data_IF_653548835569
#
_entry.id   IF_653548835569
#
_cell.length_a   1.000
_cell.length_b   1.000
_cell.length_c   1.000
_cell.angle_alpha   90.00
_cell.angle_beta   90.00
_cell.angle_gamma   90.00
#
_symmetry.space_group_name_H-M   'P 1'
#
loop_
_entity.id
_entity.type
_entity.pdbx_description
1 polymer ?
#
# COMPACT_ATOMS: atom_id res chain seq x y z
N UNK A 1 27.90 30.25 -3.72
CA UNK A 1 29.36 29.70 -3.83
C UNK A 1 30.39 30.41 -3.32
N UNK A 2 30.68 31.58 -3.15
CA UNK A 2 31.45 32.50 -2.32
C UNK A 2 31.24 32.57 -0.94
N UNK A 3 30.32 32.87 -0.36
CA UNK A 3 29.63 32.82 1.15
C UNK A 3 29.51 31.66 1.50
N UNK A 4 29.93 30.62 1.26
CA UNK A 4 30.07 29.53 1.26
C UNK A 4 31.57 29.26 1.74
N UNK A 5 31.85 29.61 0.66
CA UNK A 5 33.70 29.26 0.84
C UNK A 5 34.42 30.27 1.70
N UNK A 6 33.92 31.06 2.10
CA UNK A 6 34.11 32.22 3.72
C UNK A 6 33.75 32.20 4.85
N UNK A 7 32.55 31.62 5.14
CA UNK A 7 32.25 30.55 5.93
C UNK A 7 33.15 29.65 6.43
N UNK A 8 33.25 28.47 5.31
CA UNK A 8 34.08 27.42 5.72
C UNK A 8 35.64 27.60 5.64
N UNK A 9 36.02 28.94 5.12
CA UNK A 9 37.71 29.41 5.58
C UNK A 9 38.05 29.97 6.75
N UNK A 10 36.64 30.12 7.52
CA UNK A 10 36.86 31.21 8.93
C UNK A 10 36.32 30.17 10.16
N UNK A 11 36.09 28.80 10.10
CA UNK A 11 35.31 27.93 11.28
C UNK A 11 36.68 27.04 11.29
N UNK A 12 36.28 26.52 12.87
CA UNK A 12 37.43 26.14 13.52
C UNK A 12 37.49 24.39 12.49
N UNK A 13 38.95 23.96 12.72
CA UNK A 13 39.16 22.52 11.91
C UNK A 13 38.13 21.40 12.28
N UNK A 14 38.08 21.14 13.43
CA UNK A 14 37.25 19.83 13.49
C UNK A 14 35.70 20.57 13.16
N UNK A 15 35.05 21.63 13.71
CA UNK A 15 33.71 21.90 12.71
C UNK A 15 33.46 21.53 11.12
N UNK A 16 34.92 21.90 10.39
CA UNK A 16 34.79 21.26 8.89
C UNK A 16 34.67 19.66 8.92
N UNK A 17 35.75 19.47 9.47
CA UNK A 17 35.53 17.77 9.47
C UNK A 17 34.50 17.34 9.93
N UNK A 18 34.29 17.58 11.21
CA UNK A 18 32.67 17.28 11.15
C UNK A 18 31.65 17.34 10.40
N UNK A 19 31.25 18.27 9.48
CA UNK A 19 30.26 18.94 9.18
C UNK A 19 30.50 17.95 7.85
N UNK A 20 31.48 17.87 6.93
CA UNK A 20 31.89 17.28 6.03
C UNK A 20 31.68 15.49 6.03
N UNK A 21 32.27 14.98 6.93
CA UNK A 21 32.01 13.42 7.73
C UNK A 21 30.50 13.43 7.57
N UNK A 22 29.26 14.19 8.05
CA UNK A 22 28.24 14.23 8.72
C UNK A 22 27.49 14.42 7.18
N UNK A 23 27.66 15.31 6.53
CA UNK A 23 27.16 15.57 4.75
C UNK A 23 27.51 14.58 4.10
N UNK A 24 28.67 14.08 3.99
CA UNK A 24 28.79 12.69 3.19
C UNK A 24 27.88 11.70 3.66
N UNK A 25 27.70 11.16 4.97
CA UNK A 25 26.68 10.11 5.31
C UNK A 25 25.21 10.29 4.85
N UNK A 26 24.82 11.42 5.35
CA UNK A 26 23.67 11.80 5.33
C UNK A 26 22.53 12.09 4.28
N UNK A 27 23.65 12.41 3.09
CA UNK A 27 22.83 12.58 1.86
C UNK A 27 22.87 11.25 1.12
N UNK A 28 23.71 9.92 0.83
CA UNK A 28 23.29 8.66 0.52
C UNK A 28 22.25 7.57 1.55
N UNK A 29 22.14 8.31 2.80
CA UNK A 29 20.68 7.49 3.61
C UNK A 29 19.89 8.49 3.56
N UNK A 30 19.47 9.94 3.03
CA UNK A 30 18.38 10.31 2.46
C UNK A 30 17.40 9.68 1.66
N UNK A 31 18.45 9.61 0.52
CA UNK A 31 18.53 9.27 -0.92
C UNK A 31 17.67 8.05 -1.03
N UNK A 32 18.61 6.94 -0.23
CA UNK A 32 17.91 5.65 0.30
C UNK A 32 16.97 5.90 0.59
N UNK A 33 16.39 6.14 1.72
CA UNK A 33 15.26 6.27 2.71
C UNK A 33 14.07 6.54 1.61
N UNK A 34 14.49 8.20 0.81
CA UNK A 34 13.42 8.08 0.08
C UNK A 34 13.06 7.27 -0.89
N UNK A 35 14.05 6.50 -1.86
CA UNK A 35 14.03 5.57 -2.56
C UNK A 35 13.15 4.31 -2.09
N UNK A 36 12.84 4.09 -0.79
CA UNK A 36 12.62 3.19 0.39
C UNK A 36 11.64 3.15 0.76
N UNK A 37 11.01 4.60 0.71
CA UNK A 37 9.84 4.61 1.10
C UNK A 37 8.69 4.80 -0.08
N UNK A 38 9.09 5.10 -1.05
CA UNK A 38 8.58 5.36 -2.17
C UNK A 38 7.88 3.99 -2.75
N UNK A 39 9.26 2.93 -2.57
CA UNK A 39 8.99 1.81 -3.10
C UNK A 39 7.94 0.54 -2.04
N UNK A 40 8.00 1.35 -1.22
CA UNK A 40 6.53 1.02 0.50
C UNK A 40 5.45 1.23 -0.14
N UNK A 41 5.71 2.53 -0.51
CA UNK A 41 3.75 2.75 -0.88
C UNK A 41 3.41 1.98 -2.07
N UNK A 42 4.76 2.27 -2.78
CA UNK A 42 3.68 1.56 -4.46
C UNK A 42 3.53 -0.03 -4.08
N UNK A 43 4.21 -0.91 -2.88
CA UNK A 43 4.22 -2.07 -2.46
C UNK A 43 2.74 -2.10 -1.61
N UNK A 44 2.48 -1.07 -0.98
CA UNK A 44 1.33 -1.19 -0.10
C UNK A 44 -0.14 -1.15 -0.95
N UNK A 45 0.01 -0.35 -2.42
CA UNK A 45 -0.75 0.05 -3.07
C UNK A 45 -1.62 -1.09 -4.09
N UNK A 46 -0.18 -1.82 -4.41
CA UNK A 46 -0.47 -3.31 -5.44
C UNK A 46 -0.51 -4.68 -4.54
N UNK A 47 -0.24 -4.45 -3.84
CA UNK A 47 -0.53 -5.90 -2.57
C UNK A 47 -2.25 -5.59 -2.29
N UNK A 48 -2.57 -4.34 -2.26
CA UNK A 48 -4.35 -4.12 -1.81
C UNK A 48 -5.12 -4.26 -3.70
N UNK A 49 -4.03 -3.77 -4.59
CA UNK A 49 -4.94 -4.43 -5.77
C UNK A 49 -4.59 -5.61 -6.56
N UNK A 50 -3.67 -6.59 -6.06
CA UNK A 50 -3.86 -7.90 -5.86
C UNK A 50 -4.70 -8.71 -5.69
N UNK A 51 -4.95 -7.84 -4.30
CA UNK A 51 -6.06 -8.91 -3.44
C UNK A 51 -7.16 -8.60 -3.93
N UNK A 52 -7.76 -7.44 -4.46
CA UNK A 52 -8.79 -7.19 -4.83
C UNK A 52 -9.46 -7.76 -6.58
N UNK A 53 -7.84 -7.97 -7.15
CA UNK A 53 -8.32 -9.04 -8.19
C UNK A 53 -8.64 -9.90 -7.75
N UNK A 54 -7.99 -11.09 -6.62
CA UNK A 54 -8.37 -12.27 -6.38
C UNK A 54 -9.46 -11.86 -5.96
N UNK A 55 -10.37 -11.27 -5.14
CA UNK A 55 -11.51 -11.28 -4.42
C UNK A 55 -12.73 -11.22 -6.00
N UNK A 56 -12.34 -10.24 -6.99
CA UNK A 56 -13.55 -9.96 -7.70
C UNK A 56 -13.41 -11.14 -9.15
N UNK A 57 -11.99 -12.10 -9.20
CA UNK A 57 -12.13 -13.40 -10.18
C UNK A 57 -12.85 -14.44 -9.11
N UNK A 58 -13.09 -14.38 -8.08
CA UNK A 58 -13.70 -15.36 -7.13
C UNK A 58 -15.30 -14.93 -7.20
N UNK A 59 -15.22 -13.74 -7.34
CA UNK A 59 -16.95 -13.11 -6.95
C UNK A 59 -17.60 -13.54 -8.42
N UNK A 60 -16.73 -13.05 -9.62
CA UNK A 60 -17.07 -13.68 -11.07
C UNK A 60 -17.17 -15.20 -11.00
N UNK A 61 -16.40 -16.60 -10.63
CA UNK A 61 -16.45 -17.15 -10.91
C UNK A 61 -17.75 -17.89 -10.05
N UNK A 62 -18.08 -17.43 -8.95
CA UNK A 62 -19.46 -17.58 -8.33
C UNK A 62 -20.48 -17.27 -8.51
N UNK A 63 -20.62 -16.24 -9.08
CA UNK A 63 -22.20 -15.14 -10.03
C UNK A 63 -21.87 -16.21 -11.49
N UNK A 64 -21.13 -16.66 -11.76
CA UNK A 64 -21.48 -17.58 -12.97
C UNK A 64 -21.92 -19.13 -12.58
N UNK A 65 -21.42 -19.34 -11.38
CA UNK A 65 -22.24 -20.98 -11.21
C UNK A 65 -23.49 -20.48 -10.99
N UNK A 66 -23.93 -19.87 -10.55
CA UNK A 66 -25.62 -19.27 -9.54
C UNK A 66 -26.01 -18.77 -11.21
N UNK A 67 -25.50 -18.26 -11.59
CA UNK A 67 -26.83 -17.97 -13.01
C UNK A 67 -26.90 -19.08 -13.68
N UNK A 68 -25.46 -19.98 -14.14
CA UNK A 68 -25.63 -21.27 -14.28
C UNK A 68 -26.71 -22.03 -13.28
N UNK A 69 -26.95 -22.33 -12.52
CA UNK A 69 -27.50 -23.10 -11.63
C UNK A 69 -28.84 -22.45 -11.81
N UNK A 70 -29.52 -20.95 -12.09
CA UNK A 70 -30.55 -20.61 -12.82
C UNK A 70 -31.22 -20.68 -14.03
N UNK A 71 -30.18 -20.65 -14.93
CA UNK A 71 -30.58 -21.16 -16.15
C UNK A 71 -30.70 -22.90 -16.42
N UNK A 72 -29.76 -24.12 -15.33
CA UNK A 72 -30.32 -25.25 -15.22
C UNK A 72 -31.43 -25.08 -15.03
N UNK A 73 -31.70 -25.46 -13.81
CA UNK A 73 -33.19 -25.05 -13.29
C UNK A 73 -34.48 -24.78 -14.62
N UNK A 74 -34.19 -23.44 -14.89
CA UNK A 74 -35.39 -22.99 -16.32
C UNK A 74 -34.94 -23.62 -17.09
N UNK A 75 -34.46 -24.15 -17.70
CA UNK A 75 -34.03 -25.23 -19.42
C UNK A 75 -34.29 -26.73 -18.38
N UNK A 76 -35.00 -27.18 -17.73
CA UNK A 76 -35.41 -28.27 -16.65
C UNK A 76 -36.78 -28.21 -16.79
N UNK A 77 -37.05 -27.78 -16.16
CA UNK A 77 -38.78 -26.99 -16.18
C UNK A 77 -39.00 -26.60 -17.74
N UNK A 78 -38.44 -26.42 -18.52
CA UNK A 78 -38.95 -26.05 -20.32
C UNK A 78 -38.70 -26.80 -20.93
N UNK A 79 -38.17 -27.99 -20.83
CA UNK A 79 -37.99 -29.22 -20.67
C UNK A 79 -39.16 -30.05 -20.55
N UNK A 80 -39.97 -30.30 -19.39
CA UNK A 80 -40.69 -31.11 -19.10
C UNK A 80 -42.00 -31.42 -19.81
N UNK A 81 -41.89 -32.64 -20.61
CA UNK A 81 -42.97 -32.52 -21.50
C UNK A 81 -44.89 -32.99 -20.65
N UNK A 82 -44.69 -33.10 -19.51
CA UNK A 82 -45.97 -33.23 -18.94
C UNK A 82 -46.59 -31.84 -18.03
N UNK A 83 -45.65 -30.87 -18.31
CA UNK A 83 -46.02 -29.74 -17.50
C UNK A 83 -45.99 -28.84 -18.60
N UNK A 84 -45.50 -28.85 -19.94
CA UNK A 84 -45.87 -28.30 -21.20
C UNK A 84 -46.93 -28.64 -21.58
N UNK A 85 -47.51 -29.95 -21.39
CA UNK A 85 -49.10 -30.49 -22.09
C UNK A 85 -50.07 -29.86 -21.05
N UNK A 86 -49.44 -29.65 -19.49
CA UNK A 86 -50.67 -29.20 -18.70
C UNK A 86 -50.66 -27.88 -18.73
N UNK A 87 -49.96 -27.25 -19.11
CA UNK A 87 -49.99 -25.78 -19.29
C UNK A 87 -50.95 -25.30 -20.88
N UNK A 88 -50.54 -26.07 -21.95
CA UNK A 88 -50.80 -26.16 -23.15
C UNK A 88 -52.24 -26.68 -22.78
N UNK A 89 -52.79 -27.47 -22.51
CA UNK A 89 -54.55 -27.53 -22.47
C UNK A 89 -55.36 -26.60 -21.62
N UNK A 90 -54.46 -26.09 -20.46
CA UNK A 90 -55.14 -25.07 -19.82
C UNK A 90 -55.35 -23.68 -20.56
N UNK A 91 -54.24 -23.42 -21.05
CA UNK A 91 -54.13 -22.22 -22.22
C UNK A 91 -55.31 -22.43 -23.00
N UNK A 92 -55.82 -23.29 -24.04
CA UNK A 92 -56.60 -23.64 -24.75
C UNK A 92 -57.95 -24.05 -24.46
N UNK A 93 -58.31 -24.05 -22.38
CA UNK A 93 -59.34 -24.33 -22.37
C UNK A 93 -59.92 -26.16 -22.31
N UNK A 94 -58.78 -26.52 -23.10
CA UNK A 94 -59.48 -28.17 -22.73
C UNK A 94 -59.40 -28.68 -20.96
N UNK A 95 -60.69 -29.31 -20.94
CA UNK A 95 -61.03 -30.06 -19.66
C UNK A 95 -60.42 -30.97 -19.39
N UNK A 96 -59.11 -30.76 -18.25
CA UNK A 96 -58.44 -31.67 -17.71
C UNK A 96 -59.37 -32.25 -16.71
N UNK A 97 -59.22 -33.41 -16.86
CA UNK A 97 -59.67 -34.68 -15.47
C UNK A 97 -59.15 -34.94 -14.57
N UNK A 98 -59.65 -34.92 -13.27
CA UNK A 98 -59.49 -34.83 -11.90
C UNK A 98 -58.64 -35.86 -11.94
N UNK A 99 -58.30 -37.04 -12.38
CA UNK A 99 -57.78 -38.43 -12.08
C UNK A 99 -56.02 -37.94 -13.51
N UNK A 100 -55.97 -36.67 -14.27
CA UNK A 100 -54.91 -36.34 -14.88
C UNK A 100 -54.34 -35.19 -13.94
N UNK A 101 -55.11 -34.54 -13.07
CA UNK A 101 -54.40 -33.18 -12.24
C UNK A 101 -53.37 -34.18 -11.13
N UNK A 102 -54.42 -35.13 -10.66
CA UNK A 102 -53.80 -35.98 -9.58
C UNK A 102 -52.69 -36.77 -9.85
N UNK A 103 -52.28 -37.41 -11.14
CA UNK A 103 -51.40 -38.24 -11.68
C UNK A 103 -49.91 -36.92 -11.63
N UNK A 104 -50.45 -35.59 -12.73
CA UNK A 104 -49.62 -34.54 -12.80
C UNK A 104 -49.14 -34.35 -11.48
N UNK A 105 -49.81 -33.81 -10.30
CA UNK A 105 -49.39 -33.85 -9.15
C UNK A 105 -48.17 -34.65 -8.28
N UNK A 106 -48.89 -35.76 -8.62
CA UNK A 106 -47.84 -37.26 -7.75
C UNK A 106 -46.80 -37.73 -8.21
N UNK A 107 -46.75 -37.11 -9.16
CA UNK A 107 -45.66 -37.85 -10.49
C UNK A 107 -44.59 -36.90 -10.51
N UNK A 108 -45.24 -35.04 -11.56
CA UNK A 108 -44.51 -34.64 -11.60
C UNK A 108 -43.62 -33.12 -10.74
N UNK A 109 -44.85 -32.55 -10.38
CA UNK A 109 -44.96 -31.72 -9.36
C UNK A 109 -44.25 -31.76 -8.19
N UNK A 110 -44.01 -33.50 -7.87
CA UNK A 110 -43.51 -34.15 -6.75
C UNK A 110 -41.97 -33.74 -7.18
N UNK A 111 -41.62 -34.49 -8.09
CA UNK A 111 -40.19 -34.36 -9.01
C UNK A 111 -39.73 -33.10 -8.87
N UNK A 112 -40.26 -32.07 -9.66
CA UNK A 112 -39.81 -30.72 -9.89
C UNK A 112 -39.54 -29.80 -8.76
N UNK A 113 -40.45 -30.65 -7.43
CA UNK A 113 -40.41 -29.45 -6.10
C UNK A 113 -39.13 -30.64 -5.53
N UNK A 114 -38.74 -31.46 -5.19
CA UNK A 114 -37.39 -32.29 -5.10
C UNK A 114 -36.27 -31.56 -5.70
N UNK A 115 -36.65 -31.42 -7.30
CA UNK A 115 -35.14 -30.53 -8.05
C UNK A 115 -34.87 -29.43 -7.12
N UNK A 116 -35.92 -28.65 -6.78
CA UNK A 116 -35.94 -27.55 -6.53
C UNK A 116 -35.43 -27.23 -4.97
N UNK A 117 -36.00 -28.37 -3.97
CA UNK A 117 -35.53 -27.77 -2.55
C UNK A 117 -34.31 -28.83 -2.46
N UNK A 118 -33.38 -29.50 -3.91
CA UNK A 118 -32.33 -30.36 -3.50
C UNK A 118 -30.81 -29.37 -3.82
N UNK A 119 -31.34 -27.91 -4.62
CA UNK A 119 -30.46 -27.21 -4.78
C UNK A 119 -30.44 -25.60 -3.91
N UNK A 120 -29.35 -26.18 -2.88
CA UNK A 120 -29.35 -24.47 -2.01
C UNK A 120 -29.52 -23.35 -2.24
N UNK A 121 -28.88 -23.34 -3.57
CA UNK A 121 -28.76 -21.86 -4.24
C UNK A 121 -30.24 -21.15 -4.56
N UNK A 122 -31.07 -22.08 -4.70
CA UNK A 122 -32.47 -21.30 -5.32
C UNK A 122 -33.58 -21.20 -4.06
N UNK A 123 -33.58 -19.76 -4.56
CA UNK A 123 -35.51 -19.57 -3.70
C UNK A 123 -36.43 -20.23 -4.02
N UNK A 124 -36.38 -20.49 -5.07
CA UNK A 124 -37.69 -21.58 -5.61
C UNK A 124 -37.54 -21.55 -7.04
N UNK A 125 -38.47 -22.21 -8.19
CA UNK A 125 -38.97 -22.19 -9.00
C UNK A 125 -40.35 -22.28 -8.90
N UNK A 126 -40.97 -20.77 -10.07
CA UNK A 126 -42.36 -21.08 -10.07
C UNK A 126 -43.01 -20.83 -11.25
N UNK A 127 -44.13 -21.99 -11.97
CA UNK A 127 -44.49 -21.58 -13.35
C UNK A 127 -45.55 -21.29 -13.01
N UNK A 128 -46.36 -20.23 -13.90
CA UNK A 128 -47.27 -19.35 -13.36
C UNK A 128 -47.88 -19.86 -15.23
N UNK A 129 -48.96 -20.02 -15.35
CA UNK A 129 -50.09 -20.61 -16.02
C UNK A 129 -50.77 -19.00 -16.84
N UNK A 130 -50.68 -18.71 -18.24
CA UNK A 130 -51.09 -18.05 -18.85
C UNK A 130 -53.01 -17.19 -18.37
N UNK A 131 -53.42 -18.04 -17.55
CA UNK A 131 -54.95 -18.04 -17.43
C UNK A 131 -55.27 -18.40 -15.57
N UNK A 132 -56.48 -18.25 -15.30
CA UNK A 132 -57.03 -18.74 -13.88
C UNK A 132 -57.50 -20.35 -14.04
N UNK A 133 -57.10 -21.07 -15.37
CA UNK A 133 -58.21 -22.64 -15.81
C UNK A 133 -57.23 -23.34 -14.66
N UNK A 134 -56.06 -23.22 -14.58
CA UNK A 134 -55.17 -24.38 -14.23
C UNK A 134 -55.52 -24.51 -12.66
N UNK A 135 -55.44 -25.81 -12.10
CA UNK A 135 -55.25 -25.65 -10.51
C UNK A 135 -54.01 -25.29 -10.20
N UNK A 136 -53.94 -24.52 -9.04
CA UNK A 136 -52.57 -24.37 -8.38
C UNK A 136 -52.03 -25.96 -7.20
N UNK A 137 -50.88 -25.81 -7.54
CA UNK A 137 -49.90 -26.84 -7.03
C UNK A 137 -48.77 -26.33 -6.80
N UNK A 138 -49.04 -25.87 -5.37
CA UNK A 138 -48.01 -25.39 -4.40
C UNK A 138 -46.70 -26.32 -3.91
N UNK A 139 -45.40 -26.00 -4.14
CA UNK A 139 -44.58 -24.53 -4.54
C UNK A 139 -44.93 -24.07 -5.86
N UNK A 140 -45.29 -25.24 -6.83
CA UNK A 140 -44.44 -25.29 -8.35
C UNK A 140 -45.52 -24.56 -9.20
N UNK A 141 -46.66 -25.02 -9.60
CA UNK A 141 -47.58 -24.59 -10.40
C UNK A 141 -48.90 -23.27 -9.72
N UNK A 142 -48.93 -22.47 -10.68
CA UNK A 142 -49.55 -21.14 -9.99
C UNK A 142 -50.32 -20.54 -11.14
N UNK A 143 -51.62 -20.01 -11.26
CA UNK A 143 -52.64 -19.31 -11.74
C UNK A 143 -52.20 -17.98 -12.35
N UNK A 144 -52.71 -17.11 -13.65
CA UNK A 144 -52.30 -15.95 -13.95
C UNK A 144 -52.46 -14.87 -12.68
N UNK A 145 -53.75 -14.78 -12.01
CA UNK A 145 -53.97 -14.13 -10.61
C UNK A 145 -52.89 -14.05 -9.61
N UNK A 146 -52.23 -15.46 -9.69
CA UNK A 146 -51.00 -15.12 -8.68
C UNK A 146 -49.65 -14.20 -9.44
N UNK A 147 -49.41 -14.60 -10.51
CA UNK A 147 -48.38 -13.88 -10.97
C UNK A 147 -48.60 -12.16 -11.06
N UNK A 148 -50.01 -12.06 -10.71
CA UNK A 148 -49.90 -10.27 -11.18
C UNK A 148 -49.68 -10.13 -9.75
N UNK A 149 -49.38 -10.64 -8.92
CA UNK A 149 -49.32 -9.93 -7.50
C UNK A 149 -47.97 -9.97 -7.58
N UNK A 150 -46.81 -10.41 -7.69
CA UNK A 150 -45.41 -10.17 -7.73
C UNK A 150 -45.01 -8.93 -8.40
N UNK A 151 -43.93 -8.27 -7.70
CA UNK A 151 -44.07 -7.13 -8.18
C UNK A 151 -43.22 -6.82 -9.63
N UNK A 152 -42.42 -7.72 -9.40
CA UNK A 152 -41.98 -7.85 -11.63
C UNK A 152 -43.30 -7.96 -12.54
N UNK A 153 -44.10 -8.26 -12.34
CA UNK A 153 -44.80 -8.48 -13.22
C UNK A 153 -46.01 -7.61 -13.58
N UNK A 154 -45.84 -5.97 -12.52
CA UNK A 154 -46.31 -4.85 -12.91
C UNK A 154 -45.10 -3.75 -13.95
N UNK A 155 -43.94 -4.56 -14.26
CA UNK A 155 -43.42 -3.67 -14.89
C UNK A 155 -43.39 -4.18 -16.18
N UNK A 156 -43.15 -3.18 -17.17
CA UNK A 156 -43.40 -3.15 -18.64
C UNK A 156 -42.82 -4.11 -19.32
N UNK A 157 -41.17 -4.01 -19.10
CA UNK A 157 -40.28 -5.56 -19.50
C UNK A 157 -39.98 -6.37 -18.08
N UNK A 158 -40.88 -7.68 -18.12
CA UNK A 158 -40.54 -8.23 -16.62
C UNK A 158 -39.78 -9.41 -17.14
N UNK A 159 -39.56 -9.53 -18.55
CA UNK A 159 -39.05 -10.99 -19.23
C UNK A 159 -37.81 -10.64 -18.96
N UNK A 160 -36.66 -11.66 -18.43
CA UNK A 160 -35.65 -11.53 -18.31
C UNK A 160 -34.85 -11.11 -16.91
N UNK A 161 -33.83 -10.82 -16.28
CA UNK A 161 -33.75 -10.52 -15.00
C UNK A 161 -34.61 -9.27 -14.25
N UNK A 162 -35.01 -9.83 -12.86
CA UNK A 162 -35.98 -8.85 -11.64
C UNK A 162 -34.87 -8.86 -10.81
N UNK A 163 -34.03 -7.88 -10.24
CA UNK A 163 -33.71 -7.50 -8.98
C UNK A 163 -34.43 -6.67 -7.47
N UNK A 164 -34.04 -6.79 -6.55
CA UNK A 164 -34.46 -6.19 -5.86
C UNK A 164 -35.99 -6.25 -5.02
N UNK A 165 -36.52 -7.37 -5.22
CA UNK A 165 -37.95 -7.45 -5.00
C UNK A 165 -38.55 -8.48 -3.80
N UNK A 166 -39.59 -8.46 -3.40
CA UNK A 166 -39.64 -9.34 -2.28
C UNK A 166 -40.80 -10.04 -2.32
N UNK A 167 -41.07 -11.77 -2.08
CA UNK A 167 -41.98 -12.48 -2.20
C UNK A 167 -43.24 -12.04 -2.01
N UNK A 168 -44.25 -11.86 -2.53
CA UNK A 168 -45.93 -11.05 -2.39
C UNK A 168 -46.70 -12.52 -2.60
N UNK A 169 -45.82 -13.65 -2.67
CA UNK A 169 -46.83 -14.96 -2.79
C UNK A 169 -47.67 -15.49 -1.21
N UNK A 170 -46.85 -15.35 -0.69
CA UNK A 170 -47.04 -15.94 1.05
C UNK A 170 -46.22 -14.71 1.78
N UNK A 171 -47.22 -13.49 1.93
CA UNK A 171 -46.45 -12.99 3.08
C UNK A 171 -46.87 -12.99 4.46
N UNK A 172 -47.64 -13.96 4.73
CA UNK A 172 -48.74 -13.97 6.03
C UNK A 172 -47.52 -15.41 6.47
N UNK A 173 -47.04 -16.15 6.20
CA UNK A 173 -46.30 -17.36 6.63
C UNK A 173 -44.80 -17.78 6.56
N UNK A 174 -44.14 -16.91 5.92
CA UNK A 174 -42.58 -17.18 6.02
C UNK A 174 -41.64 -16.33 7.01
N UNK A 175 -41.24 -16.72 7.67
CA UNK A 175 -39.98 -15.93 8.23
C UNK A 175 -39.10 -15.66 8.02
N UNK A 176 -38.98 -14.97 6.68
CA UNK A 176 -38.09 -14.06 5.84
C UNK A 176 -38.77 -13.78 5.10
N UNK A 177 -39.40 -12.52 5.59
CA UNK A 177 -40.64 -11.63 4.98
C UNK A 177 -39.53 -10.15 4.52
N UNK A 178 -38.18 -10.11 5.09
CA UNK A 178 -37.29 -9.47 4.52
C UNK A 178 -36.32 -9.55 3.39
N UNK A 179 -36.28 -11.11 3.17
CA UNK A 179 -35.47 -11.25 2.10
C UNK A 179 -35.60 -11.11 0.78
N UNK A 180 -34.82 -10.11 0.07
CA UNK A 180 -34.78 -9.52 -1.09
C UNK A 180 -34.29 -10.66 -2.23
N UNK A 181 -35.31 -10.93 -3.25
CA UNK A 181 -34.47 -11.66 -4.45
C UNK A 181 -34.29 -10.98 -5.76
N UNK A 182 -33.49 -11.65 -6.21
CA UNK A 182 -33.45 -11.41 -7.78
C UNK A 182 -33.83 -13.45 -8.75
N UNK A 183 -34.50 -12.97 -9.77
CA UNK A 183 -35.37 -14.20 -10.08
C UNK A 183 -34.92 -13.71 -11.81
N UNK A 184 -34.90 -14.84 -12.46
CA UNK A 184 -34.78 -14.64 -14.05
C UNK A 184 -36.49 -15.57 -14.36
N UNK A 185 -36.98 -14.05 -15.18
CA UNK A 185 -38.49 -14.77 -15.80
C UNK A 185 -38.70 -14.78 -17.38
N UNK A 186 -38.55 -16.12 -17.51
CA UNK A 186 -38.52 -16.97 -18.64
C UNK A 186 -40.03 -17.00 -19.23
N UNK A 187 -40.60 -16.53 -20.20
CA UNK A 187 -41.92 -17.41 -21.19
C UNK A 187 -41.84 -18.49 -21.49
N UNK A 188 -42.74 -19.13 -21.19
CA UNK A 188 -42.74 -20.24 -21.96
C UNK A 188 -44.06 -20.55 -23.27
N UNK A 189 -43.04 -20.92 -24.51
CA UNK A 189 -43.77 -20.50 -25.70
C UNK A 189 -44.24 -22.04 -26.34
N UNK A 190 -45.28 -22.68 -26.87
CA UNK A 190 -45.67 -23.31 -27.45
C UNK A 190 -45.50 -22.52 -28.74
N UNK A 191 -45.45 -23.40 -30.05
CA UNK A 191 -45.44 -23.28 -31.28
C UNK A 191 -47.13 -22.84 -31.86
N UNK A 192 -47.94 -23.71 -31.55
CA UNK A 192 -49.36 -23.55 -32.47
C UNK A 192 -50.32 -22.41 -31.37
N UNK A 193 -50.09 -22.18 -30.28
CA UNK A 193 -50.27 -21.43 -28.94
C UNK A 193 -49.89 -20.15 -28.64
N UNK A 194 -48.47 -20.21 -28.82
CA UNK A 194 -47.90 -19.20 -28.21
C UNK A 194 -47.73 -19.00 -26.99
N UNK A 195 -47.77 -17.76 -26.41
CA UNK A 195 -47.28 -17.82 -24.84
C UNK A 195 -48.21 -18.79 -23.77
N UNK A 196 -48.11 -19.87 -23.47
CA UNK A 196 -48.61 -20.77 -22.48
C UNK A 196 -48.60 -20.67 -21.35
N UNK A 197 -47.08 -19.44 -20.52
CA UNK A 197 -46.75 -19.56 -19.17
C UNK A 197 -45.63 -18.84 -18.86
N UNK A 198 -45.09 -18.55 -17.83
CA UNK A 198 -44.08 -17.85 -17.62
C UNK A 198 -43.49 -18.40 -16.16
N UNK A 199 -42.06 -19.07 -16.24
CA UNK A 199 -41.17 -19.78 -15.25
C UNK A 199 -40.32 -18.00 -14.42
N UNK A 200 -40.22 -18.16 -13.38
CA UNK A 200 -39.54 -17.79 -12.32
C UNK A 200 -38.56 -18.54 -11.70
N UNK A 201 -37.35 -18.57 -12.30
CA UNK A 201 -36.58 -19.16 -10.98
C UNK A 201 -35.53 -18.54 -10.21
N UNK A 202 -35.92 -17.99 -9.32
CA UNK A 202 -35.45 -17.23 -8.46
C UNK A 202 -34.52 -17.72 -7.21
N UNK A 203 -33.75 -17.14 -6.89
CA UNK A 203 -32.65 -16.57 -5.44
C UNK A 203 -32.53 -15.84 -4.90
N UNK A 204 -31.91 -16.43 -3.37
CA UNK A 204 -32.12 -14.49 -2.66
C UNK A 204 -30.96 -13.48 -3.38
N UNK A 205 -30.88 -12.27 -2.91
CA UNK A 205 -29.48 -11.11 -3.73
C UNK A 205 -28.60 -11.60 -3.04
N UNK A 206 -28.46 -11.91 -2.05
CA UNK A 206 -27.66 -12.42 -0.68
C UNK A 206 -26.68 -13.38 -1.65
N UNK A 207 -27.37 -14.52 -1.33
CA UNK A 207 -26.68 -15.75 -2.50
C UNK A 207 -26.14 -15.76 -3.49
N UNK A 208 -26.96 -14.65 -4.43
CA UNK A 208 -26.63 -14.40 -5.59
C UNK A 208 -25.22 -13.48 -5.25
N UNK A 209 -25.44 -12.20 -5.12
CA UNK A 209 -24.29 -11.56 -4.65
C UNK A 209 -23.54 -11.57 -3.03
N UNK A 210 -22.62 -12.32 -2.35
CA UNK A 210 -22.25 -12.71 -1.06
C UNK A 210 -21.81 -11.10 -0.51
N UNK A 211 -20.83 -10.52 -1.19
CA UNK A 211 -20.14 -9.82 -1.17
C UNK A 211 -20.27 -8.50 -1.04
N UNK A 212 -22.20 -8.16 -1.02
CA UNK A 212 -22.57 -6.99 -0.97
C UNK A 212 -23.17 -7.45 0.19
N UNK A 213 -22.89 -7.80 0.95
CA UNK A 213 -23.77 -8.82 2.36
C UNK A 213 -22.40 -9.10 3.18
N UNK A 214 -21.15 -9.22 2.92
CA UNK A 214 -20.12 -9.66 4.22
C UNK A 214 -19.65 -7.90 4.39
N UNK A 215 -20.08 -7.59 5.81
CA UNK A 215 -19.66 -6.39 6.12
C UNK A 215 -18.23 -6.21 6.50
N UNK A 216 -17.45 -6.08 5.55
CA UNK A 216 -16.18 -5.61 5.93
C UNK A 216 -15.74 -4.17 5.90
N UNK A 217 -15.28 -3.84 7.59
CA UNK A 217 -14.92 -2.41 7.13
C UNK A 217 -14.14 -2.03 6.45
N UNK A 218 -14.36 -0.84 5.71
CA UNK A 218 -13.32 -0.69 5.02
C UNK A 218 -13.56 -0.84 3.32
N UNK A 219 -14.25 -1.70 3.19
CA UNK A 219 -15.37 -2.29 2.19
C UNK A 219 -16.50 -2.04 1.69
N UNK A 220 -16.88 -1.51 0.65
CA UNK A 220 -18.05 -1.41 0.30
C UNK A 220 -18.15 -2.30 -1.32
N UNK A 221 -19.50 -2.66 -1.35
CA UNK A 221 -19.64 -3.67 -2.53
C UNK A 221 -21.45 -3.52 -2.88
N UNK A 222 -21.39 -2.97 -3.94
CA UNK A 222 -22.61 -2.70 -4.65
C UNK A 222 -22.52 -3.52 -6.21
N UNK A 223 -23.57 -3.47 -6.71
CA UNK A 223 -24.27 -4.12 -8.04
C UNK A 223 -25.18 -2.51 -9.06
N UNK A 224 -24.18 -2.36 -10.09
CA UNK A 224 -24.65 -0.88 -11.04
C UNK A 224 -25.38 -1.72 -12.06
N UNK A 225 -26.88 -1.99 -12.11
CA UNK A 225 -27.37 -2.17 -13.49
C UNK A 225 -26.94 -1.13 -14.28
N UNK A 226 -27.38 -1.50 -15.94
CA UNK A 226 -27.41 -0.83 -16.80
C UNK A 226 -28.66 -0.14 -16.94
N UNK A 227 -29.39 -0.27 -16.59
CA UNK A 227 -30.54 0.86 -16.06
C UNK A 227 -30.30 2.16 -14.72
N UNK A 228 -29.13 1.59 -14.64
CA UNK A 228 -28.67 3.54 -13.96
C UNK A 228 -29.09 3.18 -11.97
N UNK A 229 -29.36 2.00 -11.86
CA UNK A 229 -29.66 2.28 -10.04
C UNK A 229 -29.07 0.87 -9.90
N UNK A 230 -28.26 1.68 -8.82
CA UNK A 230 -27.46 0.51 -7.45
C UNK A 230 -28.42 -0.03 -6.13
N UNK A 231 -27.50 -1.26 -6.35
CA UNK A 231 -28.13 -2.04 -5.11
C UNK A 231 -27.20 -2.45 -4.46
N UNK A 232 -27.37 -2.51 -3.21
CA UNK A 232 -26.31 -2.51 -1.92
C UNK A 232 -27.00 -3.81 -1.11
N UNK A 233 -25.86 -3.95 -0.61
CA UNK A 233 -26.86 -5.09 0.78
C UNK A 233 -27.09 -4.30 2.02
N UNK A 234 -28.10 -4.86 3.22
CA UNK A 234 -28.39 -3.97 4.36
C UNK A 234 -27.54 -3.75 5.25
N UNK A 235 -26.54 -4.04 5.01
CA UNK A 235 -25.34 -3.24 5.98
C UNK A 235 -24.38 -2.50 4.72
N UNK A 236 -24.11 -2.40 3.41
CA UNK A 236 -23.16 -2.11 2.96
C UNK A 236 -23.63 -0.88 2.06
N UNK A 237 -24.52 0.37 2.47
CA UNK A 237 -24.58 1.07 2.15
C UNK A 237 -23.03 2.45 2.34
N UNK A 238 -23.19 3.14 1.41
CA UNK A 238 -21.96 4.09 1.22
C UNK A 238 -22.24 4.91 1.92
N UNK A 239 -20.97 5.52 2.74
CA UNK A 239 -21.34 6.05 4.11
C UNK A 239 -21.37 7.64 3.36
N UNK A 240 -21.26 7.99 1.75
CA UNK A 240 -20.95 9.24 1.59
C UNK A 240 -21.90 9.21 -0.04
N UNK A 241 -22.93 9.60 -0.59
CA UNK A 241 -23.72 9.26 -1.54
C UNK A 241 -22.35 10.53 -2.33
N UNK A 242 -21.84 11.23 -2.32
CA UNK A 242 -20.97 12.09 -3.09
C UNK A 242 -19.97 11.09 -3.70
N UNK A 243 -18.95 9.92 -2.78
CA UNK A 243 -18.01 9.44 -2.91
C UNK A 243 -18.98 8.26 -4.14
N UNK A 244 -20.26 7.80 -4.03
CA UNK A 244 -20.58 7.30 -4.93
C UNK A 244 -21.05 7.69 -6.35
N UNK A 245 -21.18 8.80 -6.30
CA UNK A 245 -21.57 9.66 -7.45
C UNK A 245 -19.76 9.84 -8.52
N UNK A 246 -18.88 10.37 -7.73
CA UNK A 246 -17.45 10.11 -7.70
C UNK A 246 -17.16 8.79 -8.73
N UNK A 247 -17.32 7.76 -7.80
CA UNK A 247 -16.95 6.73 -8.67
C UNK A 247 -17.83 6.39 -9.97
N UNK A 248 -19.17 6.34 -9.91
CA UNK A 248 -19.83 6.35 -11.15
C UNK A 248 -19.43 7.12 -12.35
N UNK A 249 -18.71 8.22 -12.15
CA UNK A 249 -18.45 9.49 -13.10
C UNK A 249 -17.04 8.88 -13.80
N UNK A 250 -16.41 8.33 -13.33
CA UNK A 250 -15.25 7.82 -13.38
C UNK A 250 -15.15 6.40 -14.24
N UNK A 251 -16.86 5.55 -13.69
CA UNK A 251 -17.05 4.57 -14.57
C UNK A 251 -17.52 4.36 -16.02
N UNK A 252 -16.13 3.67 -16.87
CA UNK A 252 -16.68 3.64 -18.40
C UNK A 252 -16.87 2.20 -18.35
N UNK A 253 -17.98 1.86 -19.05
CA UNK A 253 -18.68 0.89 -19.24
C UNK A 253 -17.59 -0.42 -20.71
N UNK A 254 -16.83 -0.71 -19.84
CA UNK A 254 -15.84 -1.70 -20.83
C UNK A 254 -16.23 -3.57 -20.18
N UNK A 255 -16.06 -4.41 -20.88
CA UNK A 255 -16.04 -5.73 -21.41
C UNK A 255 -14.96 -6.31 -20.18
N UNK A 256 -14.17 -5.86 -19.53
CA UNK A 256 -13.16 -6.53 -19.21
C UNK A 256 -13.33 -6.06 -17.63
N UNK A 257 -12.12 -6.64 -16.68
CA UNK A 257 -11.96 -6.29 -15.23
C UNK A 257 -11.23 -5.07 -15.00
N UNK A 258 -11.50 -4.07 -14.59
CA UNK A 258 -11.26 -3.00 -14.42
C UNK A 258 -10.31 -3.08 -12.73
N UNK A 259 -9.28 -2.80 -12.62
CA UNK A 259 -9.07 -2.52 -10.81
C UNK A 259 -8.04 -0.94 -10.86
N UNK A 260 -8.21 -0.47 -10.31
CA UNK A 260 -7.86 1.10 -10.70
C UNK A 260 -7.63 1.68 -8.94
N UNK A 261 -6.43 2.13 -8.79
CA UNK A 261 -6.11 2.85 -7.45
C UNK A 261 -6.49 4.33 -8.10
N UNK A 262 -7.27 5.18 -7.31
CA UNK A 262 -7.76 6.73 -6.82
C UNK A 262 -7.55 7.03 -5.52
N UNK A 263 -7.51 8.38 -5.84
CA UNK A 263 -7.56 9.64 -4.29
C UNK A 263 -8.55 10.22 -4.52
N UNK A 264 -9.79 9.71 -3.80
CA UNK A 264 -11.43 10.57 -3.43
C UNK A 264 -11.20 11.21 -2.09
N UNK A 265 -11.86 12.36 -2.16
CA UNK A 265 -12.72 12.85 -0.66
C UNK A 265 -11.45 12.66 0.24
N UNK A 266 -9.99 12.97 0.13
CA UNK A 266 -9.03 12.10 0.91
C UNK A 266 -8.49 10.91 1.54
N UNK A 267 -9.71 10.01 0.67
CA UNK A 267 -9.25 8.24 0.47
C UNK A 267 -8.30 7.95 0.10
N UNK A 268 -7.92 6.92 -0.27
CA UNK A 268 -7.17 6.37 -0.93
C UNK A 268 -7.98 5.59 -1.28
N UNK A 269 -8.48 4.76 -2.36
CA UNK A 269 -9.03 3.93 -2.73
C UNK A 269 -8.73 2.65 -4.02
N UNK A 270 -8.76 1.26 -3.44
CA UNK A 270 -8.93 0.61 -4.74
C UNK A 270 -10.44 0.48 -5.02
N UNK A 271 -10.28 0.36 -6.57
CA UNK A 271 -11.58 0.05 -7.04
C UNK A 271 -11.43 -0.82 -8.41
N UNK A 272 -12.58 -1.81 -7.93
CA UNK A 272 -12.49 -2.69 -9.25
C UNK A 272 -14.55 -2.64 -9.62
N UNK A 273 -13.96 -3.13 -11.18
CA UNK A 273 -15.38 -2.81 -12.13
C UNK A 273 -15.53 -4.69 -12.68
N UNK A 274 -16.06 -5.18 -12.62
CA UNK A 274 -16.66 -6.77 -12.82
C UNK A 274 -18.37 -6.18 -13.59
N UNK A 275 -18.03 -6.84 -15.09
CA UNK A 275 -19.04 -6.68 -16.08
C UNK A 275 -19.53 -7.90 -15.93
N UNK A 276 -20.84 -8.10 -15.36
CA UNK A 276 -21.97 -9.00 -15.86
C UNK A 276 -22.75 -9.37 -16.50
N UNK A 277 -22.24 -9.85 -17.87
CA UNK A 277 -23.03 -9.34 -19.19
C UNK A 277 -24.13 -10.14 -18.93
N UNK A 278 -24.42 -11.24 -18.42
CA UNK A 278 -25.74 -12.06 -18.01
C UNK A 278 -26.61 -10.85 -17.73
N UNK A 279 -26.20 -10.45 -16.80
CA UNK A 279 -27.18 -9.58 -15.52
C UNK A 279 -27.61 -7.77 -15.79
N UNK A 280 -27.05 -7.67 -16.95
CA UNK A 280 -26.71 -6.47 -17.45
C UNK A 280 -26.36 -5.83 -16.27
N UNK A 281 -25.36 -5.11 -15.75
CA UNK A 281 -24.44 -4.57 -15.26
C UNK A 281 -23.31 -5.46 -14.68
N UNK A 282 -22.81 -4.15 -13.96
CA UNK A 282 -21.72 -4.29 -13.15
C UNK A 282 -21.40 -4.16 -11.94
N UNK A 283 -20.55 -5.72 -11.03
CA UNK A 283 -20.20 -5.51 -10.07
C UNK A 283 -18.85 -4.36 -9.50
N UNK A 284 -19.20 -4.01 -8.64
CA UNK A 284 -18.11 -2.82 -8.32
C UNK A 284 -17.41 -2.61 -6.89
N UNK A 285 -16.55 -3.58 -6.24
CA UNK A 285 -15.75 -3.29 -5.42
C UNK A 285 -14.94 -2.49 -4.78
N UNK A 286 -14.90 -1.57 -4.11
CA UNK A 286 -14.17 -0.56 -2.98
C UNK A 286 -13.51 -0.33 -1.94
N UNK A 287 -12.24 -0.14 -1.94
CA UNK A 287 -11.57 -0.82 -0.83
C UNK A 287 -10.70 0.71 -0.47
N UNK A 288 -11.24 0.99 0.77
CA UNK A 288 -10.50 2.47 1.41
C UNK A 288 -9.22 1.79 2.12
N UNK A 289 -7.92 2.00 1.37
CA UNK A 289 -6.55 1.72 1.87
C UNK A 289 -5.86 2.61 2.44
N UNK A 290 -6.61 3.95 2.82
CA UNK A 290 -6.32 4.75 3.46
C UNK A 290 -4.98 4.40 4.73
N UNK A 291 -5.74 3.69 5.35
CA UNK A 291 -4.96 2.99 6.91
C UNK A 291 -3.79 2.45 6.40
N UNK A 292 -3.88 2.08 5.39
CA UNK A 292 -2.51 0.87 5.22
C UNK A 292 -1.46 1.79 4.18
N UNK A 293 -2.39 3.24 3.41
CA UNK A 293 -1.17 4.37 3.08
C UNK A 293 -0.09 4.98 4.61
N UNK A 294 -1.22 5.31 5.19
CA UNK A 294 -1.00 6.41 6.56
C UNK A 294 0.33 5.18 7.13
N UNK A 295 -0.16 4.00 7.48
CA UNK A 295 0.93 3.54 8.30
C UNK A 295 2.55 3.16 7.38
N UNK A 296 2.47 3.17 6.36
CA UNK A 296 4.08 3.82 5.58
C UNK A 296 4.24 5.05 6.16
N UNK A 297 3.21 5.80 5.58
CA UNK A 297 3.80 7.11 6.19
C UNK A 297 4.45 8.04 7.52
N UNK A 298 3.21 6.71 8.68
CA UNK A 298 3.68 6.89 10.11
C UNK A 298 5.29 6.31 10.21
N UNK A 299 5.44 4.85 9.91
CA UNK A 299 6.91 4.11 9.68
C UNK A 299 7.69 4.87 8.81
N UNK A 300 7.70 5.98 7.61
CA UNK A 300 8.82 6.91 7.62
C UNK A 300 8.72 7.85 8.70
N UNK A 301 8.12 8.67 9.00
CA UNK A 301 7.84 9.65 10.34
C UNK A 301 8.94 9.15 11.67
N UNK A 302 8.68 8.28 12.42
CA UNK A 302 9.54 7.06 12.91
C UNK A 302 11.01 6.83 12.58
N UNK A 303 11.35 6.52 11.05
CA UNK A 303 12.35 6.25 10.80
C UNK A 303 13.06 7.74 10.67
N UNK A 304 12.48 8.45 10.19
CA UNK A 304 13.27 9.76 9.80
C UNK A 304 13.59 10.58 11.14
N UNK A 305 12.68 10.61 12.14
CA UNK A 305 12.83 10.57 14.25
C UNK A 305 14.35 9.72 14.67
N UNK A 306 14.21 8.67 14.28
CA UNK A 306 15.33 7.86 14.10
C UNK A 306 16.77 7.96 14.16
N UNK A 307 16.33 8.16 12.49
CA UNK A 307 17.80 8.54 11.76
C UNK A 307 18.28 10.04 12.40
N UNK A 308 17.53 11.30 12.60
CA UNK A 308 17.53 12.44 13.04
C UNK A 308 18.37 11.92 14.33
N UNK A 309 18.28 11.92 15.43
CA UNK A 309 19.20 10.85 16.77
C UNK A 309 19.82 10.27 16.47
N UNK A 310 20.47 9.83 15.40
CA UNK A 310 21.54 8.92 14.82
C UNK A 310 22.64 9.79 14.80
N UNK A 311 22.33 10.78 13.73
CA UNK A 311 22.95 11.67 13.62
C UNK A 311 23.30 12.67 14.32
N UNK A 312 22.16 12.96 15.40
CA UNK A 312 22.92 14.08 16.56
C UNK A 312 24.22 13.10 17.26
N UNK A 313 24.11 11.78 17.83
CA UNK A 313 24.92 10.93 18.54
C UNK A 313 26.49 10.71 17.28
N UNK A 314 26.06 10.50 16.06
CA UNK A 314 27.22 10.42 15.43
C UNK A 314 28.07 11.83 15.53
N UNK A 315 27.51 12.66 15.67
CA UNK A 315 28.04 14.28 15.24
C UNK A 315 28.82 14.38 16.62
N UNK A 316 27.92 13.70 17.87
CA UNK A 316 28.62 13.89 19.14
C UNK A 316 29.82 12.99 19.04
N UNK A 317 30.08 11.77 19.02
CA UNK A 317 31.13 10.86 18.84
C UNK A 317 32.18 11.26 18.07
N UNK A 318 32.14 11.55 16.85
CA UNK A 318 32.82 12.33 15.67
C UNK A 318 33.47 13.52 16.30
N UNK A 319 32.86 14.49 16.80
CA UNK A 319 33.29 15.54 17.60
C UNK A 319 34.46 15.87 18.62
N UNK A 320 33.83 14.53 19.47
CA UNK A 320 34.70 13.84 20.48
C UNK A 320 35.91 13.42 20.25
N UNK A 321 36.02 12.56 19.01
CA UNK A 321 37.37 11.75 18.29
C UNK A 321 38.07 12.95 17.99
N UNK A 322 37.53 14.15 16.90
CA UNK A 322 38.29 15.14 16.13
C UNK A 322 38.80 16.06 17.32
N UNK A 323 38.12 16.32 18.19
CA UNK A 323 38.96 17.21 19.26
C UNK A 323 39.96 16.64 20.40
N UNK A 324 40.29 15.20 20.29
CA UNK A 324 41.04 14.19 20.73
C UNK A 324 42.48 14.46 19.80
N UNK A 325 41.95 13.98 18.87
CA UNK A 325 43.48 14.33 17.79
C UNK A 325 43.70 15.65 17.66
N UNK A 326 42.82 16.27 17.41
CA UNK A 326 43.57 18.07 17.39
C UNK A 326 43.95 18.68 18.68
N UNK A 327 43.68 17.82 19.93
CA UNK A 327 44.32 18.39 21.14
C UNK A 327 46.28 18.05 20.87
N UNK A 328 46.36 17.11 20.74
CA UNK A 328 47.77 16.42 20.72
C UNK A 328 48.35 17.54 19.28
N UNK A 329 47.81 17.52 18.40
CA UNK A 329 48.43 18.85 17.25
C UNK A 329 48.29 20.11 17.85
N UNK A 330 47.50 20.71 18.47
CA UNK A 330 47.54 21.80 19.15
C UNK A 330 48.97 21.77 20.18
N UNK A 331 49.15 20.46 20.97
CA UNK A 331 50.27 20.49 21.78
C UNK A 331 51.52 20.66 21.23
N UNK A 332 51.71 20.08 20.11
CA UNK A 332 52.74 20.07 18.78
C UNK A 332 53.36 21.23 18.81
N UNK A 333 52.12 22.14 18.01
CA UNK A 333 52.08 23.60 17.57
C UNK A 333 52.29 24.21 18.52
N UNK A 334 52.07 24.81 19.74
CA UNK A 334 52.07 25.18 21.21
C UNK A 334 53.65 25.49 21.38
N UNK A 335 54.22 23.93 21.49
CA UNK A 335 55.99 23.49 21.46
C UNK A 335 56.38 24.28 20.53
N UNK A 336 56.34 24.09 19.43
CA UNK A 336 57.01 24.83 18.14
C UNK A 336 57.20 26.46 18.25
N UNK A 337 55.93 27.14 19.14
CA UNK A 337 55.85 28.34 19.29
C UNK A 337 56.76 28.65 20.46
N UNK A 338 57.36 27.90 21.17
CA UNK A 338 58.02 28.18 22.63
C UNK A 338 59.14 27.59 21.82
N UNK A 339 59.81 27.36 21.19
CA UNK A 339 60.97 26.83 20.36
C UNK A 339 61.43 27.92 19.38
N UNK A 340 60.52 28.40 18.88
CA UNK A 340 60.77 29.74 17.86
C UNK A 340 60.85 31.19 18.42
N UNK A 341 60.48 31.22 20.22
CA UNK A 341 61.08 32.31 21.04
C UNK A 341 62.16 31.86 21.80
N UNK A 342 62.88 30.69 21.68
CA UNK A 342 64.05 30.99 22.21
C UNK A 342 64.39 29.98 23.32
N UNK A 343 62.62 29.13 23.83
CA UNK A 343 63.09 28.17 24.73
C UNK A 343 63.08 26.74 23.83
N UNK A 344 64.65 26.10 24.52
CA UNK A 344 64.84 25.14 23.86
C UNK A 344 64.89 24.35 24.89
N UNK A 345 64.69 24.42 26.38
CA UNK A 345 64.46 23.65 27.39
C UNK A 345 62.92 23.13 27.55
N UNK A 346 62.51 22.99 26.28
CA UNK A 346 60.97 22.36 26.10
C UNK A 346 61.20 21.00 25.79
N UNK A 347 60.33 19.92 26.06
CA UNK A 347 60.09 18.87 25.97
C UNK A 347 58.73 18.14 25.42
N UNK A 348 58.37 17.59 24.54
CA UNK A 348 56.89 16.89 24.41
C UNK A 348 57.05 15.90 25.05
N UNK A 349 56.22 15.97 25.89
CA UNK A 349 56.19 14.61 27.76
C UNK A 349 55.58 13.43 26.92
N UNK A 350 54.43 13.50 26.64
CA UNK A 350 52.98 12.75 25.74
C UNK A 350 53.42 12.12 24.55
N UNK A 351 54.43 12.04 24.34
CA UNK A 351 54.20 11.13 22.73
C UNK A 351 53.66 9.65 22.58
N UNK A 352 52.62 9.73 22.30
CA UNK A 352 51.71 8.67 21.84
C UNK A 352 52.37 7.43 21.29
N UNK A 353 51.44 6.44 21.12
CA UNK A 353 52.40 5.50 20.46
C UNK A 353 51.74 5.48 19.07
N UNK A 354 50.88 6.57 18.65
CA UNK A 354 50.43 6.65 17.08
C UNK A 354 51.49 7.55 16.28
N UNK A 355 51.19 7.89 15.45
CA UNK A 355 51.47 9.01 14.50
C UNK A 355 52.12 10.52 14.96
N UNK A 356 51.30 10.58 15.83
CA UNK A 356 51.64 12.07 16.78
C UNK A 356 52.10 11.55 17.32
N UNK A 357 52.61 10.96 18.48
CA UNK A 357 53.55 10.78 18.85
C UNK A 357 55.11 10.28 18.63
N UNK A 358 54.98 9.97 17.31
CA UNK A 358 56.29 9.31 16.49
C UNK A 358 56.39 11.43 15.89
N UNK A 359 55.54 11.87 15.21
CA UNK A 359 55.87 13.21 15.02
C UNK A 359 57.01 14.00 16.09
N UNK A 360 56.13 13.69 17.32
CA UNK A 360 56.30 14.67 18.86
C UNK A 360 58.19 13.99 19.05
N UNK A 361 58.47 12.99 18.88
CA UNK A 361 59.43 12.11 19.22
C UNK A 361 60.80 12.77 18.08
N UNK A 362 60.26 12.99 16.89
CA UNK A 362 61.65 12.98 15.89
C UNK A 362 61.39 14.52 16.20
N UNK A 363 60.55 15.66 16.32
CA UNK A 363 60.68 16.74 17.03
C UNK A 363 61.27 17.04 18.01
N UNK A 364 61.55 16.31 19.38
CA UNK A 364 62.33 16.31 19.97
C UNK A 364 63.24 16.22 20.49
N UNK A 365 64.01 14.42 19.11
CA UNK A 365 65.16 14.35 19.07
C UNK A 365 65.83 15.39 17.48
N UNK A 366 65.39 16.04 17.07
CA UNK A 366 65.84 17.42 16.07
C UNK A 366 65.88 18.86 17.39
N UNK A 367 65.27 18.62 17.91
CA UNK A 367 65.37 20.24 19.07
C UNK A 367 67.18 19.73 19.62
N UNK A 368 67.22 18.21 20.49
CA UNK A 368 68.58 17.74 20.97
C UNK A 368 69.33 18.19 20.58
N UNK A 369 69.18 18.04 18.72
CA UNK A 369 70.62 18.10 17.38
C UNK A 369 70.83 19.59 17.36
N UNK A 370 69.95 20.55 17.48
CA UNK A 370 69.81 22.04 17.76
C UNK A 370 70.55 22.23 18.86
N UNK A 371 70.63 22.28 19.87
CA UNK A 371 70.99 22.10 20.90
C UNK A 371 72.70 22.10 21.34
N UNK A 372 72.93 20.90 20.95
CA UNK A 372 73.93 20.58 20.50
C UNK A 372 74.65 21.02 19.19
N UNK A 373 74.66 21.58 18.50
CA UNK A 373 74.86 22.53 17.43
C UNK A 373 74.93 24.24 17.77
N UNK A 374 73.76 24.18 18.97
CA UNK A 374 74.44 25.82 19.51
C UNK A 374 75.33 26.09 20.70
N UNK A 375 75.42 24.47 21.14
CA UNK A 375 76.90 24.68 21.99
C UNK A 375 77.65 24.50 21.66
N UNK A 376 78.24 23.62 20.05
CA UNK A 376 79.44 23.47 19.56
C UNK A 376 79.72 24.81 18.58
N UNK A 377 78.84 25.30 18.04
CA UNK A 377 79.08 26.86 17.72
C UNK A 377 79.55 28.09 18.89
N UNK A 378 78.87 28.02 20.23
CA UNK A 378 79.35 28.73 21.02
C UNK A 378 80.82 28.37 21.42
N UNK A 379 80.92 26.77 21.23
CA UNK A 379 82.22 26.73 22.17
C UNK A 379 83.50 27.29 20.75
N UNK A 380 82.87 26.82 20.10
CA UNK A 380 83.68 27.71 18.45
C UNK A 380 84.30 28.59 18.48
N UNK A 381 83.25 29.88 19.22
CA UNK A 381 82.90 31.13 19.11
C UNK A 381 84.08 32.18 19.89
N UNK A 382 84.13 31.01 20.87
CA UNK A 382 85.21 31.21 22.41
C UNK A 382 86.11 30.71 22.39
N UNK A 383 86.48 29.83 21.34
CA UNK A 383 87.47 28.93 21.04
C UNK A 383 88.52 30.27 19.95
N UNK A 384 87.84 30.48 19.29
CA UNK A 384 88.35 31.62 18.08
C UNK A 384 88.83 33.00 18.75
N UNK A 385 87.78 33.37 19.95
CA UNK A 385 87.84 34.14 20.86
C UNK A 385 89.08 34.70 21.51
N UNK A 386 88.98 33.50 21.98
CA UNK A 386 90.32 32.87 22.54
C UNK A 386 91.84 33.09 22.40
N UNK A 387 92.05 32.27 20.98
CA UNK A 387 92.65 32.42 20.26
C UNK A 387 93.22 33.87 19.76
N UNK A 388 92.08 34.53 19.52
CA UNK A 388 92.09 36.07 18.88
C UNK A 388 92.91 37.28 20.40
N UNK A 389 92.24 36.55 21.35
CA UNK A 389 92.96 37.16 23.16
C UNK A 389 94.90 36.71 23.16
N UNK A 390 94.70 35.55 22.86
CA UNK A 390 96.13 35.17 22.64
C UNK A 390 97.06 35.75 21.73
N UNK A 391 96.55 35.95 20.26
CA UNK A 391 97.26 36.64 19.34
C UNK A 391 97.53 37.87 19.87
N UNK A 392 96.66 38.58 19.94
CA UNK A 392 96.62 39.75 20.90
C UNK A 392 97.67 40.58 22.13
N UNK A 393 97.60 39.40 23.35
CA UNK A 393 98.38 39.29 24.00
C UNK A 393 100.01 38.64 23.72
N UNK A 394 100.04 37.82 22.79
CA UNK A 394 101.76 37.67 22.15
C UNK A 394 101.78 38.86 21.39
N UNK A 395 101.23 39.93 20.28
CA UNK A 395 101.70 41.31 20.23
C UNK A 395 102.09 42.32 20.84
N UNK A 396 101.31 42.58 22.45
CA UNK A 396 101.69 43.49 23.45
C UNK A 396 103.10 42.73 23.90
N UNK A 397 103.28 41.24 23.96
CA UNK A 397 104.45 41.20 24.94
C UNK A 397 105.52 41.72 23.61
N UNK A 398 105.44 41.23 22.49
CA UNK A 398 106.37 41.19 21.67
C UNK A 398 107.11 42.86 21.45
N UNK A 399 105.98 43.46 21.47
CA UNK A 399 105.73 45.24 21.49
C UNK A 399 106.53 45.41 22.90
N UNK A 400 106.31 44.97 24.16
CA UNK A 400 106.69 45.56 25.34
C UNK A 400 108.13 45.11 25.23
N UNK A 401 108.74 43.47 25.05
CA UNK A 401 109.97 42.85 24.82
C UNK A 401 111.34 44.08 24.32
N UNK A 402 110.43 44.76 23.05
CA UNK A 402 111.05 45.40 22.01
C UNK A 402 110.89 46.93 22.44
N UNK A 403 109.93 47.47 23.21
CA UNK A 403 110.52 48.79 23.75
C UNK A 403 111.08 48.91 25.09
N UNK A 404 111.34 47.61 25.81
CA UNK A 404 112.13 47.49 27.02
C UNK A 404 113.62 47.35 26.46
N UNK A 405 113.99 47.00 25.60
CA UNK A 405 115.18 46.47 24.86
C UNK A 405 115.66 47.74 24.03
N UNK A 406 115.03 49.04 23.91
CA UNK A 406 115.75 50.05 23.33
C UNK A 406 115.24 51.47 24.20
N UNK A 407 115.66 51.00 25.76
CA UNK A 407 115.70 51.84 26.75
C UNK A 407 116.99 52.00 27.38
N UNK A 408 117.86 51.16 27.22
CA UNK A 408 118.84 50.40 27.71
C UNK A 408 120.17 51.24 27.08
#
# INVERSE_FOLDING_TARGET
>A
MKKIRELFQNTKLNIKFTSMIILFMVIPIGIFAGVLFYVMKQNAVQENMDYMEYTIQRNEDGIQTKIDSINMSTRFFLRDDSLLRMLNASAVGEEISTAEWLDFKNNEVLALERLVNNNPLLYGVRVYAVNDSVQEMMPILYNASRMKKQEWAGKEKYVGWNFDYTDNIFNSYTMNQNRKIISLVTPIIDSDNGKIGVIESAMTMENMFPSLYEGIEGEWNFFYSDAGVSYFGEEGQMESSALLDDILKEYQEEDEIQIIYRKMDRKNLVISYMPVRELSGTLICVKDITKNVHNVYFMRDVFVAVMFAFIILLAFFINRIVQHMLKQFYEILKFIRKVQKGDLDVVIENCGKDEMGELGTQINKMLERIKELMEDNVNREMLAKNSEIWALQNQINAHFIYNVNRSR
#
